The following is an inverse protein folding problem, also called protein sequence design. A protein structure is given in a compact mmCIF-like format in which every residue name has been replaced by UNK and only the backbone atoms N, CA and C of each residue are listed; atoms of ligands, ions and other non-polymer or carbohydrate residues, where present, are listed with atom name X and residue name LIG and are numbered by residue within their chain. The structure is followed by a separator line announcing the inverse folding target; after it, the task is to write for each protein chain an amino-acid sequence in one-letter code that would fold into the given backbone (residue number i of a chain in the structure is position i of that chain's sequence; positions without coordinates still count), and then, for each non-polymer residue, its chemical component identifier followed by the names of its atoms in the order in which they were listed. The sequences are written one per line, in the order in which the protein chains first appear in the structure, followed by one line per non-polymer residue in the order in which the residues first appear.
data_IF_808701262285
#
_entry.id   IF_808701262285
#
_cell.length_a   1.000
_cell.length_b   1.000
_cell.length_c   1.000
_cell.angle_alpha   90.00
_cell.angle_beta   90.00
_cell.angle_gamma   90.00
#
_symmetry.space_group_name_H-M   'P 1'
#
loop_
_entity.id
_entity.type
_entity.pdbx_description
1 polymer ?
#
# COMPACT_ATOMS: atom_id res chain seq x y z
N UNK A 1 20.21 -9.28 23.46
CA UNK A 1 21.32 -8.45 23.86
C UNK A 1 21.89 -6.97 22.43
N UNK A 2 22.01 -6.16 22.72
CA UNK A 2 22.71 -5.25 21.89
C UNK A 2 23.77 -5.15 22.15
N UNK A 3 24.45 -5.07 21.12
CA UNK A 3 25.98 -4.79 20.54
C UNK A 3 25.82 -3.22 19.45
N UNK A 4 26.02 -1.93 20.16
CA UNK A 4 26.48 -1.24 19.36
C UNK A 4 25.29 -0.93 18.73
N UNK A 5 25.12 -1.01 17.33
CA UNK A 5 24.18 -0.93 16.19
C UNK A 5 23.04 -2.26 15.87
N UNK A 6 23.73 -3.42 16.44
CA UNK A 6 23.17 -4.53 16.02
C UNK A 6 22.66 -5.14 17.32
N UNK A 7 21.35 -6.11 16.89
CA UNK A 7 20.20 -6.10 17.79
C UNK A 7 20.46 -7.99 17.53
N UNK A 8 20.61 -8.29 18.92
CA UNK A 8 21.01 -10.18 18.53
C UNK A 8 19.71 -10.46 19.56
N UNK A 9 18.87 -11.15 18.82
CA UNK A 9 17.31 -11.89 19.21
C UNK A 9 18.05 -13.04 19.92
N UNK A 10 17.66 -13.17 21.31
CA UNK A 10 17.55 -14.51 21.99
C UNK A 10 16.78 -14.71 22.50
N UNK A 11 15.90 -15.89 22.23
CA UNK A 11 14.97 -16.39 22.61
C UNK A 11 14.95 -17.93 22.96
N UNK A 12 14.25 -18.20 23.95
CA UNK A 12 14.45 -19.38 24.72
C UNK A 12 13.12 -20.41 24.01
N UNK A 13 13.69 -21.75 23.98
CA UNK A 13 12.86 -22.97 23.01
C UNK A 13 11.77 -23.19 23.45
N UNK A 14 10.30 -23.29 22.81
CA UNK A 14 8.85 -23.78 23.28
C UNK A 14 9.01 -25.22 23.25
N UNK A 15 8.01 -25.52 24.23
CA UNK A 15 7.39 -27.13 23.83
C UNK A 15 6.05 -27.02 23.50
N UNK A 16 5.51 -27.95 23.00
CA UNK A 16 4.80 -28.64 22.19
C UNK A 16 3.85 -29.73 23.54
N UNK A 17 2.48 -28.45 24.10
CA UNK A 17 1.81 -29.46 25.02
C UNK A 17 1.27 -30.01 24.33
N UNK A 18 0.99 -31.38 23.90
CA UNK A 18 0.48 -32.35 23.41
C UNK A 18 0.26 -33.30 24.74
N UNK A 19 0.84 -32.96 25.80
CA UNK A 19 1.08 -34.34 27.47
C UNK A 19 -0.03 -33.28 28.40
N UNK A 20 -0.63 -32.47 28.28
CA UNK A 20 -1.70 -31.81 29.16
C UNK A 20 -1.44 -30.91 30.42
N UNK A 21 0.12 -30.27 30.29
CA UNK A 21 0.61 -30.00 31.25
C UNK A 21 1.01 -27.91 31.47
N UNK A 22 0.05 -27.81 30.40
CA UNK A 22 0.35 -26.27 30.47
C UNK A 22 -0.79 -25.74 29.71
N UNK A 23 -0.46 -24.05 30.56
CA UNK A 23 -1.14 -22.64 30.08
C UNK A 23 -1.32 -22.51 28.83
N UNK A 24 -1.75 -23.28 27.67
CA UNK A 24 -1.74 -22.52 26.65
C UNK A 24 -3.62 -21.76 26.52
N UNK A 25 -3.63 -20.95 26.90
CA UNK A 25 -4.70 -20.45 26.79
C UNK A 25 -5.77 -20.09 25.33
N UNK A 26 -6.15 -21.09 24.55
CA UNK A 26 -7.03 -20.60 23.58
C UNK A 26 -8.32 -19.92 23.65
N UNK A 27 -8.14 -18.78 22.96
CA UNK A 27 -8.90 -18.50 23.51
C UNK A 27 -9.91 -18.04 21.84
N UNK A 28 -11.18 -18.63 21.90
CA UNK A 28 -11.75 -19.37 20.87
C UNK A 28 -10.74 -19.91 19.81
N UNK A 29 -10.17 -20.76 20.08
CA UNK A 29 -8.98 -21.82 18.98
C UNK A 29 -7.91 -20.52 18.74
N UNK A 30 -7.55 -19.68 19.57
CA UNK A 30 -6.27 -18.90 18.90
C UNK A 30 -5.90 -19.02 20.67
N UNK A 31 -4.00 -18.81 19.91
CA UNK A 31 -3.03 -18.84 20.89
C UNK A 31 -2.89 -17.71 21.67
N UNK A 32 -3.40 -17.13 23.00
CA UNK A 32 -3.27 -16.06 23.85
C UNK A 32 -2.07 -15.89 24.95
N UNK A 33 -1.36 -17.09 25.50
CA UNK A 33 -0.62 -17.56 25.85
C UNK A 33 0.25 -18.61 25.75
N UNK A 34 1.26 -18.56 25.62
CA UNK A 34 2.63 -19.90 25.38
C UNK A 34 3.97 -19.84 26.06
N UNK A 35 4.42 -19.48 27.12
CA UNK A 35 5.25 -19.67 28.26
C UNK A 35 5.69 -21.30 28.58
N UNK A 36 5.83 -22.22 27.79
CA UNK A 36 6.60 -23.87 28.12
C UNK A 36 7.81 -23.82 27.24
N UNK A 37 8.47 -23.90 28.10
CA UNK A 37 10.35 -24.47 27.40
C UNK A 37 9.99 -25.82 27.20
N UNK A 38 10.89 -26.12 25.95
CA UNK A 38 10.84 -26.90 25.34
C UNK A 38 12.08 -27.06 24.77
N UNK A 39 12.43 -28.74 24.12
CA UNK A 39 13.70 -28.89 23.34
C UNK A 39 13.88 -28.08 22.08
N UNK A 40 14.81 -28.26 21.45
CA UNK A 40 15.19 -27.58 20.18
C UNK A 40 14.11 -28.57 18.75
N UNK A 41 13.54 -29.57 19.18
CA UNK A 41 13.07 -30.28 18.11
C UNK A 41 11.81 -29.60 18.62
N UNK A 42 11.17 -29.74 19.11
CA UNK A 42 9.95 -28.88 19.49
C UNK A 42 9.91 -27.62 19.33
N UNK A 43 10.36 -27.08 19.17
CA UNK A 43 10.66 -25.61 18.93
C UNK A 43 10.14 -25.84 17.43
N UNK A 44 11.30 -26.27 17.20
CA UNK A 44 11.55 -26.70 15.26
C UNK A 44 10.03 -26.89 14.59
N UNK A 45 8.90 -27.34 15.36
CA UNK A 45 7.96 -28.10 14.85
C UNK A 45 6.23 -26.69 15.23
N UNK A 46 7.31 -25.99 15.92
CA UNK A 46 6.51 -24.71 16.12
C UNK A 46 6.22 -23.70 15.30
N UNK A 47 7.73 -23.62 14.38
CA UNK A 47 7.80 -22.63 13.50
C UNK A 47 6.65 -23.05 12.49
N UNK A 48 6.63 -21.68 10.99
CA UNK A 48 6.10 -21.48 10.19
C UNK A 48 6.01 -22.54 9.36
N UNK A 49 7.27 -22.00 9.12
CA UNK A 49 7.51 -22.64 7.69
C UNK A 49 8.67 -23.73 7.28
N UNK A 50 8.83 -24.54 6.92
CA UNK A 50 10.30 -25.50 6.63
C UNK A 50 11.11 -25.14 6.81
N UNK A 51 11.36 -23.95 5.54
CA UNK A 51 12.90 -23.24 5.44
C UNK A 51 13.26 -22.16 6.46
N UNK A 52 12.53 -21.85 7.33
CA UNK A 52 12.77 -20.60 8.38
C UNK A 52 12.96 -22.06 9.98
N UNK A 53 12.91 -23.31 9.73
CA UNK A 53 13.08 -24.09 10.94
C UNK A 53 14.27 -24.65 10.89
N UNK A 54 15.66 -24.09 10.19
CA UNK A 54 16.90 -24.95 10.35
C UNK A 54 17.59 -24.05 11.28
N UNK A 55 18.44 -25.10 11.89
CA UNK A 55 19.30 -24.63 13.47
C UNK A 55 20.55 -25.04 13.05
N UNK A 56 21.82 -23.91 13.04
CA UNK A 56 23.03 -23.83 12.50
C UNK A 56 23.66 -24.06 14.55
N UNK A 57 24.59 -25.63 14.35
CA UNK A 57 25.06 -25.53 15.57
C UNK A 57 26.40 -24.91 15.33
N UNK A 58 27.74 -23.90 16.13
CA UNK A 58 28.59 -23.58 15.66
C UNK A 58 29.65 -24.37 16.88
N UNK A 59 29.06 -25.62 17.51
CA UNK A 59 29.80 -26.94 18.29
C UNK A 59 30.67 -27.84 16.78
N UNK A 60 30.28 -28.16 16.14
CA UNK A 60 30.15 -29.11 14.98
C UNK A 60 30.00 -28.88 13.64
N UNK A 61 29.53 -27.13 13.63
CA UNK A 61 29.52 -26.55 12.01
C UNK A 61 27.92 -27.42 11.36
N UNK A 62 27.65 -28.26 12.03
CA UNK A 62 26.66 -28.54 11.33
C UNK A 62 24.75 -27.81 11.37
N UNK A 63 24.24 -28.23 10.20
CA UNK A 63 22.79 -27.69 10.32
C UNK A 63 21.79 -29.02 10.80
N UNK A 64 21.04 -28.82 11.80
CA UNK A 64 20.20 -29.21 12.48
C UNK A 64 18.67 -29.29 12.13
N UNK A 65 18.19 -30.25 10.93
CA UNK A 65 17.16 -30.23 10.25
C UNK A 65 15.69 -31.42 11.06
N UNK A 66 14.95 -31.19 11.27
CA UNK A 66 13.58 -31.07 11.94
C UNK A 66 12.36 -31.65 10.96
N UNK A 67 12.61 -31.09 10.44
CA UNK A 67 11.27 -30.79 9.55
C UNK A 67 11.39 -30.78 7.78
N UNK A 68 12.58 -31.02 7.21
CA UNK A 68 12.82 -31.61 5.60
C UNK A 68 12.99 -30.04 5.55
N UNK A 69 13.63 -28.92 6.31
CA UNK A 69 13.47 -27.93 5.26
C UNK A 69 14.95 -27.25 4.37
N UNK A 70 15.90 -28.53 4.55
CA UNK A 70 16.78 -28.15 3.93
C UNK A 70 16.26 -28.40 2.18
N UNK A 71 15.87 -29.63 2.17
CA UNK A 71 14.97 -29.95 1.03
C UNK A 71 14.11 -29.07 0.00
N UNK A 72 13.21 -28.60 1.04
CA UNK A 72 12.29 -27.72 1.10
C UNK A 72 13.04 -26.50 0.04
N UNK A 73 14.04 -25.85 0.48
CA UNK A 73 15.04 -24.95 0.17
C UNK A 73 15.81 -25.13 -1.26
N UNK A 74 15.94 -26.43 -1.18
CA UNK A 74 16.95 -26.47 -2.78
C UNK A 74 15.52 -26.71 -3.51
N UNK A 75 14.36 -27.04 -3.32
CA UNK A 75 13.39 -27.01 -4.43
C UNK A 75 12.71 -25.92 -4.67
N UNK A 76 12.94 -24.77 -3.62
CA UNK A 76 12.69 -23.69 -3.58
C UNK A 76 11.04 -23.92 -3.32
N UNK A 77 10.56 -24.23 -2.01
CA UNK A 77 9.21 -24.56 -1.86
C UNK A 77 8.92 -23.92 -0.37
N UNK A 78 7.97 -22.99 -0.12
CA UNK A 78 7.80 -22.28 0.88
C UNK A 78 6.52 -23.19 0.81
N UNK A 79 6.86 -24.39 2.47
CA UNK A 79 6.17 -25.48 3.24
C UNK A 79 5.44 -25.11 4.25
N UNK A 80 4.63 -25.51 4.87
CA UNK A 80 3.91 -24.93 6.20
C UNK A 80 4.58 -26.32 6.83
N UNK A 81 4.82 -26.28 8.26
CA UNK A 81 5.07 -27.16 9.28
C UNK A 81 3.81 -27.65 10.20
N UNK A 82 3.63 -28.48 9.91
CA UNK A 82 2.41 -29.73 10.48
C UNK A 82 0.79 -29.30 9.37
N UNK A 83 0.02 -29.16 9.90
CA UNK A 83 -1.56 -29.16 8.82
C UNK A 83 -1.57 -28.36 8.63
N UNK A 84 -2.10 -27.19 7.45
CA UNK A 84 -1.60 -26.19 6.66
C UNK A 84 -3.45 -25.52 7.04
N UNK A 85 -4.47 -26.69 7.51
CA UNK A 85 -5.76 -26.03 7.33
C UNK A 85 -5.65 -25.49 8.89
N UNK A 86 -5.28 -26.33 9.92
CA UNK A 86 -5.79 -26.26 11.08
C UNK A 86 -4.35 -24.88 11.81
N UNK A 87 -3.44 -24.94 11.07
CA UNK A 87 -2.24 -23.81 11.38
C UNK A 87 -2.88 -22.65 11.14
N UNK A 88 -3.26 -22.12 9.76
CA UNK A 88 -4.23 -21.13 9.24
C UNK A 88 -5.23 -20.63 10.18
N UNK A 89 -5.92 -21.30 10.92
CA UNK A 89 -6.95 -21.40 11.42
C UNK A 89 -6.32 -20.58 12.76
N UNK A 90 -5.31 -20.99 13.87
CA UNK A 90 -4.79 -20.70 15.14
C UNK A 90 -4.05 -19.41 14.40
N UNK A 91 -2.92 -19.16 13.41
CA UNK A 91 -3.35 -17.98 13.13
C UNK A 91 -3.00 -17.70 11.37
N UNK A 92 -4.27 -16.79 11.31
CA UNK A 92 -4.31 -16.54 9.45
C UNK A 92 -3.58 -15.51 9.24
N UNK A 93 -2.60 -14.62 9.84
CA UNK A 93 -1.57 -14.13 9.36
C UNK A 93 -0.32 -14.69 8.98
N UNK A 94 -0.32 -16.20 8.88
CA UNK A 94 0.92 -17.44 8.36
C UNK A 94 0.29 -16.95 6.87
N UNK A 95 -0.75 -17.36 6.44
CA UNK A 95 -1.01 -16.93 5.05
C UNK A 95 -0.75 -15.77 4.40
N UNK A 96 -0.05 -14.27 5.00
CA UNK A 96 -0.05 -13.22 4.46
C UNK A 96 1.74 -13.35 4.71
N UNK A 97 2.44 -14.56 5.52
CA UNK A 97 3.63 -14.67 5.51
C UNK A 97 4.14 -15.89 4.65
N UNK A 98 3.13 -16.69 4.05
CA UNK A 98 3.62 -17.84 3.28
C UNK A 98 3.69 -17.00 2.02
N UNK A 99 2.56 -16.34 1.56
CA UNK A 99 3.24 -15.33 0.37
C UNK A 99 4.25 -14.05 0.05
N UNK A 100 4.17 -13.55 1.65
CA UNK A 100 5.16 -12.56 1.49
C UNK A 100 6.87 -13.27 1.54
N UNK A 101 7.19 -14.43 1.96
CA UNK A 101 7.78 -15.18 2.03
C UNK A 101 8.79 -16.10 0.61
N UNK A 102 7.20 -16.49 0.38
CA UNK A 102 7.15 -16.77 -1.10
C UNK A 102 7.85 -15.86 -2.16
N UNK A 103 7.60 -14.56 -2.24
CA UNK A 103 8.12 -13.60 -3.11
C UNK A 103 9.17 -12.92 -3.10
N UNK A 104 9.48 -13.25 -1.42
CA UNK A 104 10.99 -12.44 -1.16
C UNK A 104 12.31 -13.22 -1.55
N UNK A 105 11.93 -15.00 -1.66
CA UNK A 105 13.37 -15.70 -1.76
C UNK A 105 12.97 -16.20 -2.97
N UNK A 106 11.80 -15.91 -3.90
CA UNK A 106 11.24 -16.29 -5.14
C UNK A 106 11.24 -17.91 -4.59
N UNK A 107 10.11 -17.98 -4.24
CA UNK A 107 9.76 -19.82 -3.91
C UNK A 107 8.78 -19.69 -4.15
N UNK A 108 8.47 -21.10 -4.66
CA UNK A 108 6.43 -21.31 -4.87
C UNK A 108 5.50 -21.78 -3.50
N UNK A 109 4.68 -21.63 -3.35
CA UNK A 109 3.85 -21.93 -1.95
C UNK A 109 3.61 -23.68 -2.38
N UNK A 110 4.14 -24.53 -1.46
CA UNK A 110 4.24 -25.65 -1.52
C UNK A 110 2.13 -26.32 -1.99
N UNK A 111 1.92 -27.28 -2.61
CA UNK A 111 0.73 -27.38 -3.04
C UNK A 111 -0.48 -27.54 -2.00
N UNK A 112 -0.18 -28.37 -0.99
CA UNK A 112 -1.17 -28.56 0.24
C UNK A 112 -0.79 -27.12 1.02
N UNK A 113 0.02 -26.57 1.31
CA UNK A 113 0.36 -24.94 2.04
C UNK A 113 -0.51 -23.80 1.00
N UNK A 114 -0.80 -24.05 -0.03
CA UNK A 114 -1.38 -23.32 -0.71
C UNK A 114 -3.22 -23.81 -1.05
N UNK A 115 -3.74 -24.65 -1.50
CA UNK A 115 -4.87 -24.72 -1.88
C UNK A 115 -6.03 -24.44 -0.01
N UNK A 116 -5.69 -24.17 1.01
CA UNK A 116 -6.25 -23.50 2.17
C UNK A 116 -6.61 -22.15 2.37
N UNK A 117 -5.72 -21.52 1.55
CA UNK A 117 -5.41 -20.31 1.54
C UNK A 117 -6.59 -19.53 1.24
N UNK A 118 -7.19 -19.89 -0.49
CA UNK A 118 -8.44 -18.90 -0.57
C UNK A 118 -9.52 -19.32 -0.14
N UNK A 119 -9.75 -20.72 0.68
CA UNK A 119 -10.35 -20.93 1.24
C UNK A 119 -10.80 -20.54 2.80
N UNK A 120 -9.70 -20.01 3.01
CA UNK A 120 -9.47 -19.57 4.70
C UNK A 120 -9.27 -18.03 4.81
N UNK A 121 -9.41 -17.10 3.74
CA UNK A 121 -8.68 -15.96 3.53
C UNK A 121 -9.65 -15.22 4.60
N UNK A 122 -11.20 -15.34 4.40
CA UNK A 122 -11.82 -14.93 5.40
C UNK A 122 -10.87 -14.39 6.58
N UNK A 123 -10.50 -15.05 7.25
CA UNK A 123 -10.12 -15.63 8.82
C UNK A 123 -9.06 -14.13 9.24
N UNK A 124 -8.37 -13.66 8.22
CA UNK A 124 -8.18 -12.14 8.45
C UNK A 124 -8.65 -11.47 8.78
N UNK A 125 -10.20 -11.15 8.37
CA UNK A 125 -11.09 -10.49 9.19
C UNK A 125 -11.24 -10.25 11.11
N UNK A 126 -10.49 -11.22 11.76
CA UNK A 126 -10.56 -11.98 12.94
C UNK A 126 -9.52 -11.58 13.70
N UNK A 127 -8.35 -11.44 13.05
CA UNK A 127 -7.06 -11.01 13.05
C UNK A 127 -6.83 -9.73 14.01
N UNK A 128 -5.92 -9.36 14.87
CA UNK A 128 -5.41 -8.18 15.27
C UNK A 128 -5.19 -7.27 14.17
N UNK A 129 -5.98 -5.90 14.18
CA UNK A 129 -5.74 -4.62 12.86
C UNK A 129 -4.45 -4.72 12.68
N UNK A 130 -3.78 -4.55 13.72
CA UNK A 130 -2.31 -4.43 13.89
C UNK A 130 -0.94 -5.15 13.33
N UNK A 131 -1.62 -6.43 13.24
CA UNK A 131 -1.03 -7.02 13.46
C UNK A 131 -0.61 -7.15 11.60
N UNK A 132 -2.04 -7.28 11.28
CA UNK A 132 -2.42 -7.08 9.41
C UNK A 132 -1.35 -6.25 8.72
N UNK A 133 -1.77 -4.65 9.91
CA UNK A 133 -0.58 -3.75 9.38
C UNK A 133 0.85 -4.04 9.20
N UNK A 134 1.45 -4.27 10.41
CA UNK A 134 2.86 -4.78 10.39
C UNK A 134 2.91 -5.49 8.93
N UNK A 135 2.38 -6.92 8.42
CA UNK A 135 2.72 -7.88 7.94
C UNK A 135 1.64 -6.91 6.29
N UNK A 136 1.36 -5.98 6.09
CA UNK A 136 0.88 -5.18 5.45
C UNK A 136 2.81 -4.27 4.64
N UNK A 137 3.09 -4.19 5.58
CA UNK A 137 4.42 -2.92 5.62
C UNK A 137 5.12 -4.55 5.18
N UNK A 138 5.77 -4.88 5.91
CA UNK A 138 6.77 -6.26 5.32
C UNK A 138 6.53 -6.92 4.10
N UNK A 139 5.08 -7.32 3.62
CA UNK A 139 4.86 -7.58 2.50
C UNK A 139 5.11 -6.53 1.13
N UNK A 140 5.03 -5.07 1.56
CA UNK A 140 4.97 -4.00 0.52
C UNK A 140 5.94 -3.18 0.47
N UNK A 141 6.85 -3.17 1.39
CA UNK A 141 8.41 -2.17 2.13
C UNK A 141 9.18 -3.15 1.99
N UNK A 142 9.41 -4.43 1.52
CA UNK A 142 10.89 -4.91 1.82
C UNK A 142 11.56 -5.36 0.51
N UNK A 143 11.26 -4.97 -0.46
CA UNK A 143 11.32 -4.73 -2.11
C UNK A 143 11.10 -6.11 -3.24
N UNK A 144 9.99 -6.04 -2.61
CA UNK A 144 8.98 -7.54 -3.04
C UNK A 144 7.74 -6.94 -3.13
N UNK A 145 7.63 -5.78 -3.79
CA UNK A 145 6.22 -5.52 -3.38
C UNK A 145 5.36 -5.77 -4.62
N UNK A 146 5.57 -5.57 -5.71
CA UNK A 146 5.16 -6.47 -7.26
C UNK A 146 4.80 -8.39 -6.72
N UNK A 147 5.64 -8.68 -6.67
CA UNK A 147 5.37 -10.74 -5.90
C UNK A 147 4.33 -10.33 -5.03
N UNK A 148 4.37 -9.43 -4.33
CA UNK A 148 3.69 -9.68 -3.01
C UNK A 148 2.09 -9.68 -3.80
N UNK A 149 2.29 -8.35 -4.04
CA UNK A 149 0.89 -7.85 -4.83
C UNK A 149 -0.10 -9.39 -5.82
N UNK A 150 0.67 -9.38 -6.35
CA UNK A 150 0.08 -10.57 -7.43
C UNK A 150 0.18 -11.98 -6.67
N UNK A 151 0.54 -12.05 -5.54
CA UNK A 151 0.08 -13.36 -4.78
C UNK A 151 -0.68 -13.28 -3.77
N UNK A 152 -1.07 -12.08 -3.58
CA UNK A 152 -2.31 -11.60 -2.78
C UNK A 152 -3.43 -11.94 -3.51
N UNK A 153 -3.08 -11.60 -5.32
CA UNK A 153 -4.48 -11.81 -6.37
C UNK A 153 -4.50 -13.02 -6.24
N UNK A 154 -3.89 -13.76 -6.18
CA UNK A 154 -3.25 -15.26 -7.07
C UNK A 154 -4.25 -16.29 -5.85
N UNK A 155 -3.84 -16.03 -4.52
CA UNK A 155 -4.41 -16.86 -3.13
C UNK A 155 -5.91 -15.96 -2.47
N UNK A 156 -6.28 -14.85 -3.43
CA UNK A 156 -7.37 -14.73 -3.01
C UNK A 156 -7.62 -13.35 -1.55
N UNK A 157 -6.44 -13.08 -1.50
CA UNK A 157 -6.41 -12.65 -0.13
C UNK A 157 -6.30 -11.16 -0.40
N UNK A 158 -5.68 -10.37 -1.52
CA UNK A 158 -6.65 -8.62 -1.68
C UNK A 158 -7.58 -8.74 -1.31
N UNK A 159 -8.81 -9.40 -1.64
CA UNK A 159 -10.10 -9.02 -0.81
C UNK A 159 -10.05 -8.84 0.37
N UNK A 160 -9.47 -9.67 1.40
CA UNK A 160 -9.59 -10.02 2.58
C UNK A 160 -8.70 -8.67 3.36
N UNK A 161 -7.70 -8.49 2.61
CA UNK A 161 -6.54 -7.03 3.17
C UNK A 161 -7.65 -5.70 2.83
N UNK A 162 -8.04 -5.62 1.66
CA UNK A 162 -8.33 -4.37 1.27
C UNK A 162 -9.86 -4.93 -0.17
N UNK A 163 -10.77 -4.90 0.84
CA UNK A 163 -12.08 -5.15 -0.21
C UNK A 163 -12.96 -4.17 -0.79
N UNK A 164 -12.71 -2.89 -0.74
CA UNK A 164 -13.07 -1.96 -1.98
C UNK A 164 -11.91 -1.82 -2.58
N UNK A 165 -10.40 -2.04 -2.33
CA UNK A 165 -9.75 -1.64 -3.84
C UNK A 165 -9.56 -3.02 -4.86
N UNK A 166 -9.87 -4.54 -4.01
CA UNK A 166 -10.12 -5.40 -4.82
C UNK A 166 -11.58 -5.57 -5.43
N UNK A 167 -12.61 -4.85 -5.54
CA UNK A 167 -13.61 -4.81 -5.84
C UNK A 167 -13.77 -3.91 -7.01
N UNK A 168 -12.87 -2.61 -6.77
CA UNK A 168 -12.71 -1.90 -7.69
C UNK A 168 -11.90 -1.91 -8.90
N UNK A 169 -10.30 -2.86 -8.67
CA UNK A 169 -9.56 -3.56 -9.46
C UNK A 169 -10.31 -4.58 -10.31
N UNK A 170 -11.31 -5.29 -9.54
CA UNK A 170 -12.57 -6.47 -10.37
C UNK A 170 -13.61 -5.67 -11.71
N UNK A 171 -13.78 -4.66 -11.04
CA UNK A 171 -14.87 -4.08 -11.77
C UNK A 171 -13.69 -2.47 -12.90
N UNK A 172 -12.63 -2.75 -12.88
CA UNK A 172 -11.71 -1.90 -13.69
C UNK A 172 -11.69 -2.66 -15.38
N UNK A 173 -12.36 -2.84 -15.80
CA UNK A 173 -12.25 -3.51 -16.98
C UNK A 173 -10.91 -3.26 -18.23
N UNK A 174 -10.87 -1.79 -18.00
CA UNK A 174 -9.27 -1.55 -18.24
C UNK A 174 -8.16 -1.68 -18.22
N UNK A 175 -8.15 -2.23 -16.86
CA UNK A 175 -6.99 -2.82 -15.99
C UNK A 175 -5.48 -1.69 -15.60
N UNK A 176 -5.96 -0.61 -15.98
CA UNK A 176 -5.35 1.06 -15.99
C UNK A 176 -5.57 1.25 -14.31
N UNK A 177 -5.99 0.61 -13.11
CA UNK A 177 -5.76 1.18 -11.76
C UNK A 177 -5.34 -0.23 -11.31
N UNK A 178 -4.91 -1.25 -11.86
CA UNK A 178 -4.04 -2.82 -11.81
C UNK A 178 -2.23 -2.14 -12.16
N UNK A 179 -2.24 -1.67 -13.36
CA UNK A 179 -1.48 -1.18 -13.73
C UNK A 179 -0.60 -0.27 -12.83
N UNK A 180 -1.30 0.97 -12.71
CA UNK A 180 -0.72 1.53 -11.68
C UNK A 180 -0.49 1.44 -10.67
N UNK A 181 -1.00 0.47 -9.74
CA UNK A 181 -0.91 -0.27 -8.69
C UNK A 181 0.44 -0.87 -8.80
N UNK A 182 0.53 -1.88 -9.87
CA UNK A 182 2.30 -2.76 -9.85
C UNK A 182 3.20 -1.46 -10.45
N UNK A 183 3.19 -0.56 -11.02
CA UNK A 183 4.07 0.44 -11.16
C UNK A 183 4.52 1.49 -10.46
N UNK A 184 3.76 1.56 -9.29
CA UNK A 184 4.06 2.48 -8.43
C UNK A 184 4.72 1.26 -7.04
N UNK A 185 4.28 -0.06 -7.20
CA UNK A 185 5.16 -0.79 -6.26
C UNK A 185 6.27 -1.11 -6.58
N UNK A 186 6.71 -1.61 -7.86
CA UNK A 186 7.54 -1.64 -8.86
C UNK A 186 9.14 -0.78 -8.58
N UNK A 187 8.06 1.04 -8.15
CA UNK A 187 9.17 2.22 -7.93
C UNK A 187 9.50 2.02 -6.74
N UNK A 188 8.22 1.44 -5.79
CA UNK A 188 8.78 1.30 -4.44
C UNK A 188 9.89 0.07 -4.09
N UNK A 189 9.63 -1.29 -5.29
CA UNK A 189 11.38 -2.21 -4.90
C UNK A 189 12.02 -1.78 -5.65
N UNK A 190 12.24 -0.58 -6.02
CA UNK A 190 13.68 -0.54 -6.89
C UNK A 190 14.02 0.81 -5.99
N UNK A 191 13.27 1.66 -5.16
CA UNK A 191 13.44 2.39 -4.02
C UNK A 191 13.99 1.89 -2.73
N UNK A 192 13.70 0.70 -2.15
CA UNK A 192 14.48 -0.06 -1.10
C UNK A 192 15.45 -0.64 -1.75
N UNK A 193 15.67 -1.02 -3.25
CA UNK A 193 17.04 -1.87 -3.44
C UNK A 193 18.16 -0.87 -3.90
N UNK A 194 17.89 0.79 -3.48
CA UNK A 194 18.66 1.32 -3.71
C UNK A 194 18.90 1.75 -2.42
N UNK A 195 18.66 1.08 -1.50
CA UNK A 195 18.67 1.91 0.01
C UNK A 195 17.64 3.41 -0.29
N UNK A 196 16.89 3.75 -1.15
CA UNK A 196 16.17 4.90 -0.29
C UNK A 196 15.29 4.58 0.21
N UNK A 197 14.70 5.68 1.11
CA UNK A 197 13.45 5.94 2.18
C UNK A 197 12.27 5.64 1.86
N UNK A 198 11.55 4.48 1.88
CA UNK A 198 9.90 4.45 1.04
C UNK A 198 9.31 5.07 2.50
N UNK A 199 8.03 5.42 2.08
CA UNK A 199 7.09 5.78 2.77
C UNK A 199 5.61 4.67 3.21
N UNK A 200 5.39 4.64 3.98
CA UNK A 200 3.79 4.22 4.43
C UNK A 200 2.35 4.77 3.99
N UNK A 201 2.49 6.22 3.90
CA UNK A 201 1.63 7.02 3.74
C UNK A 201 1.26 6.66 2.05
N UNK A 202 2.44 6.80 1.65
CA UNK A 202 2.93 6.76 -0.11
C UNK A 202 1.82 5.14 -0.66
N UNK A 203 2.28 5.00 0.34
CA UNK A 203 2.11 3.40 -0.02
C UNK A 203 0.53 3.06 0.32
N UNK A 204 0.42 3.57 1.05
CA UNK A 204 -1.36 3.32 1.44
C UNK A 204 -2.37 4.06 0.14
N UNK A 205 -1.75 5.32 0.15
CA UNK A 205 -2.11 6.09 -1.02
C UNK A 205 -2.49 5.43 -2.14
N UNK A 206 -1.77 4.74 -2.46
CA UNK A 206 -0.88 3.53 -4.10
C UNK A 206 -2.30 2.61 -3.71
N UNK A 207 -2.26 1.98 -2.77
CA UNK A 207 -2.84 0.18 -2.26
C UNK A 207 -4.53 0.74 -2.74
N UNK A 208 -5.08 1.91 -1.85
CA UNK A 208 -6.34 2.29 -1.87
C UNK A 208 -7.01 3.19 -3.24
N UNK A 209 -6.09 3.57 -3.95
CA UNK A 209 -6.25 4.61 -4.93
C UNK A 209 -7.70 3.95 -5.58
N UNK A 210 -7.65 2.45 -6.35
CA UNK A 210 -8.73 1.90 -6.69
C UNK A 210 -10.38 2.42 -6.17
N UNK A 211 -10.20 1.70 -4.86
CA UNK A 211 -11.41 2.50 -3.90
C UNK A 211 -11.89 3.69 -3.85
N UNK A 212 -10.63 4.72 -3.66
CA UNK A 212 -10.80 6.17 -3.72
C UNK A 212 -11.35 6.52 -5.53
N UNK A 213 -11.47 6.25 -6.10
CA UNK A 213 -11.46 6.19 -7.77
C UNK A 213 -13.27 6.01 -7.60
N UNK A 214 -12.87 4.76 -7.31
CA UNK A 214 -14.54 3.94 -7.22
C UNK A 214 -15.71 4.90 -6.59
N UNK A 215 -15.19 4.95 -5.29
CA UNK A 215 -15.84 6.12 -4.63
C UNK A 215 -16.59 7.15 -4.46
N UNK A 216 -15.13 8.12 -5.23
CA UNK A 216 -15.57 9.27 -6.24
C UNK A 216 -16.01 9.27 -7.56
N UNK A 217 -16.25 8.30 -8.04
CA UNK A 217 -16.95 8.46 -9.18
C UNK A 217 -18.57 8.09 -9.10
N UNK A 218 -18.28 7.44 -7.56
CA UNK A 218 -20.34 7.28 -7.18
C UNK A 218 -20.55 8.51 -6.40
N UNK A 219 -19.91 9.30 -5.81
CA UNK A 219 -20.61 10.19 -5.30
C UNK A 219 -20.58 11.45 -6.49
N UNK A 220 -20.09 11.88 -7.75
CA UNK A 220 -19.91 12.55 -8.53
C UNK A 220 -20.85 12.46 -8.92
N UNK A 221 -21.37 11.18 -9.54
CA UNK A 221 -22.83 10.42 -10.44
C UNK A 221 -23.85 10.51 -9.08
N UNK A 222 -24.44 10.85 -8.22
CA UNK A 222 -24.71 11.26 -7.23
C UNK A 222 -25.43 12.90 -7.12
N UNK A 223 -24.40 13.57 -7.67
CA UNK A 223 -24.18 15.21 -8.60
C UNK A 223 -23.75 15.99 -6.91
N UNK A 224 -22.65 15.41 -6.40
CA UNK A 224 -22.05 16.02 -4.93
C UNK A 224 -21.01 16.96 -5.71
N UNK A 225 -20.88 18.42 -5.14
CA UNK A 225 -19.89 18.92 -5.59
C UNK A 225 -18.34 18.39 -5.56
N UNK A 226 -17.62 18.64 -6.71
CA UNK A 226 -16.12 18.17 -6.98
C UNK A 226 -15.31 17.98 -5.94
N UNK A 227 -15.10 19.06 -5.24
CA UNK A 227 -14.38 19.48 -3.83
C UNK A 227 -14.87 18.47 -2.73
N UNK A 228 -16.55 18.67 -2.65
CA UNK A 228 -16.79 17.82 -1.48
C UNK A 228 -17.16 16.18 -1.75
N UNK A 229 -17.20 16.23 -2.93
CA UNK A 229 -16.91 14.71 -3.32
C UNK A 229 -15.29 13.48 -2.82
N UNK A 230 -14.29 14.74 -3.48
CA UNK A 230 -13.06 14.46 -2.99
C UNK A 230 -12.86 14.02 -1.70
N UNK A 231 -12.92 15.07 -0.84
CA UNK A 231 -13.14 14.68 0.69
C UNK A 231 -13.88 13.57 1.28
N UNK A 232 -15.32 13.66 0.67
CA UNK A 232 -15.97 12.60 1.21
C UNK A 232 -15.39 11.12 0.81
N UNK A 233 -14.94 10.57 -0.27
CA UNK A 233 -14.46 9.85 -0.74
C UNK A 233 -13.24 9.51 -0.15
N UNK A 234 -12.16 10.47 0.32
CA UNK A 234 -10.88 10.27 1.11
C UNK A 234 -11.27 9.68 2.43
N UNK A 235 -12.09 10.07 2.98
CA UNK A 235 -12.71 9.87 4.49
C UNK A 235 -13.66 8.46 4.50
N UNK A 236 -14.51 8.36 3.41
CA UNK A 236 -14.81 6.80 3.53
C UNK A 236 -13.83 5.89 3.25
N UNK A 237 -13.88 5.69 1.99
CA UNK A 237 -12.27 5.20 2.29
C UNK A 237 -11.27 4.53 2.88
N UNK A 238 -10.98 5.86 3.89
CA UNK A 238 -9.95 5.31 5.21
C UNK A 238 -10.67 4.77 6.19
N UNK A 239 -11.95 5.02 6.46
CA UNK A 239 -12.53 4.83 7.67
C UNK A 239 -13.38 3.32 7.63
N UNK A 240 -13.47 2.80 6.15
CA UNK A 240 -13.79 1.37 6.11
C UNK A 240 -12.76 0.65 5.81
N UNK A 241 -11.34 0.85 5.68
CA UNK A 241 -9.89 0.67 5.56
C UNK A 241 -9.92 0.10 7.34
N UNK A 242 -9.73 1.33 7.73
CA UNK A 242 -9.48 1.00 9.16
C UNK A 242 -10.82 -0.29 10.18
N UNK A 243 -11.40 -0.60 9.76
CA UNK A 243 -12.34 -1.83 10.09
C UNK A 243 -11.61 -2.86 9.89
N UNK A 244 -10.25 -3.23 8.95
CA UNK A 244 -9.81 -4.24 8.57
C UNK A 244 -8.21 -4.10 9.19
N UNK A 245 -7.80 -2.68 8.94
CA UNK A 245 -6.12 -2.53 9.35
C UNK A 245 -6.23 -1.66 10.33
N UNK A 246 -5.31 -1.69 11.06
CA UNK A 246 -5.44 -0.30 12.18
C UNK A 246 -4.16 0.54 11.34
N UNK A 247 -4.54 1.55 10.61
CA UNK A 247 -3.66 2.36 10.02
C UNK A 247 -3.53 3.83 10.70
N UNK A 248 -2.47 3.75 10.97
CA UNK A 248 -1.75 5.56 12.02
C UNK A 248 -2.35 6.13 11.74
N UNK A 249 -2.78 7.31 12.12
CA UNK A 249 -2.95 8.82 11.48
C UNK A 249 -1.69 9.32 11.27
N UNK A 250 -0.39 9.02 11.44
CA UNK A 250 0.75 9.57 11.04
C UNK A 250 0.54 9.36 9.31
N UNK A 251 -0.18 8.35 9.39
CA UNK A 251 0.24 7.75 7.69
C UNK A 251 -1.52 7.91 6.64
N UNK A 252 -2.24 8.01 7.32
CA UNK A 252 -3.49 8.57 6.97
C UNK A 252 -3.44 9.66 6.51
N UNK A 253 -3.38 10.29 7.48
CA UNK A 253 -3.75 11.99 7.14
C UNK A 253 -2.62 12.76 5.90
N UNK A 254 -1.44 11.50 5.66
CA UNK A 254 -0.34 12.22 4.49
C UNK A 254 -1.03 11.59 3.28
N UNK A 255 -0.86 10.21 3.42
CA UNK A 255 -1.86 9.71 2.37
C UNK A 255 -3.50 10.66 1.88
N UNK A 256 -4.51 11.12 2.37
CA UNK A 256 -5.62 11.42 2.18
C UNK A 256 -4.77 13.07 1.64
N UNK A 257 -3.87 13.71 2.12
CA UNK A 257 -3.10 14.79 1.16
C UNK A 257 -2.66 14.33 -0.15
N UNK A 258 -2.19 13.24 -0.51
CA UNK A 258 -1.65 13.13 -1.65
C UNK A 258 -2.61 12.77 -2.48
N UNK A 259 -3.71 12.48 -1.99
CA UNK A 259 -4.82 12.52 -2.87
C UNK A 259 -5.76 13.79 -2.95
N UNK A 260 -6.02 14.60 -2.02
CA UNK A 260 -6.80 15.97 -2.53
C UNK A 260 -5.80 16.89 -3.23
N UNK A 261 -4.34 16.81 -3.22
CA UNK A 261 -3.47 17.46 -3.61
C UNK A 261 -3.86 17.35 -5.48
N UNK A 262 -4.50 16.20 -5.90
CA UNK A 262 -4.39 15.17 -7.49
C UNK A 262 -5.15 16.61 -8.07
N UNK A 263 -6.44 16.81 -7.68
CA UNK A 263 -7.36 18.30 -8.45
C UNK A 263 -6.41 19.46 -8.56
N UNK A 264 -5.28 19.70 -7.75
CA UNK A 264 -4.35 20.86 -7.95
C UNK A 264 -3.66 21.23 -9.16
N UNK A 265 -3.19 19.86 -9.35
CA UNK A 265 -2.39 19.50 -10.49
C UNK A 265 -2.77 20.25 -12.11
N UNK A 266 -4.34 20.03 -12.10
CA UNK A 266 -4.80 20.96 -13.40
C UNK A 266 -4.79 22.50 -13.28
N UNK A 267 -4.79 22.67 -12.25
CA UNK A 267 -4.68 24.06 -12.12
C UNK A 267 -3.00 24.98 -12.85
N UNK A 268 -3.79 25.96 -13.32
CA UNK A 268 -2.39 26.52 -14.03
C UNK A 268 -2.68 28.43 -13.68
N UNK A 269 -3.17 28.40 -12.72
CA UNK A 269 -3.57 30.14 -12.03
C UNK A 269 -2.10 30.37 -10.98
N UNK A 270 -1.46 31.31 -11.05
CA UNK A 270 -0.21 31.49 -10.96
C UNK A 270 -0.44 31.38 -8.89
N UNK A 271 -1.37 31.91 -8.45
CA UNK A 271 -1.17 31.88 -6.79
C UNK A 271 -1.50 30.31 -6.36
N UNK A 272 -2.40 29.61 -6.93
CA UNK A 272 -2.09 28.02 -6.80
C UNK A 272 -1.29 27.43 -7.18
N UNK A 273 -0.38 27.60 -8.26
CA UNK A 273 0.77 27.08 -8.51
C UNK A 273 1.75 27.41 -7.39
N UNK A 274 1.74 28.61 -7.26
CA UNK A 274 2.92 28.58 -5.82
C UNK A 274 2.38 27.81 -4.56
N UNK A 275 1.29 27.87 -4.15
CA UNK A 275 0.67 27.05 -3.32
C UNK A 275 0.88 26.05 -3.53
N UNK A 276 0.67 25.16 -4.47
CA UNK A 276 1.06 23.80 -4.39
C UNK A 276 2.53 23.82 -4.29
N UNK A 277 3.48 24.43 -5.51
CA UNK A 277 4.42 24.08 -4.83
C UNK A 277 5.24 24.50 -3.24
N UNK A 278 4.53 24.61 -2.50
CA UNK A 278 5.37 25.12 -0.96
C UNK A 278 4.44 23.95 -0.46
N UNK A 279 3.49 23.17 -0.66
CA UNK A 279 3.02 21.75 0.34
C UNK A 279 3.97 20.87 0.50
N UNK A 280 3.89 20.91 1.83
CA UNK A 280 4.94 19.58 2.43
C UNK A 280 4.66 18.28 1.71
N UNK A 281 3.84 18.16 1.18
CA UNK A 281 3.50 16.57 0.51
C UNK A 281 3.26 17.18 -0.79
N UNK A 282 4.25 18.15 -1.64
CA UNK A 282 3.97 18.29 -2.92
C UNK A 282 5.07 17.14 -3.71
N UNK A 283 6.23 16.67 -3.56
CA UNK A 283 6.87 15.77 -3.85
C UNK A 283 6.11 14.71 -3.96
N UNK A 284 6.28 14.21 -3.01
CA UNK A 284 4.83 12.73 -3.07
C UNK A 284 3.24 12.80 -3.87
N UNK A 285 3.09 13.95 -3.94
CA UNK A 285 1.71 13.90 -4.69
C UNK A 285 2.20 13.92 -5.95
N UNK A 286 3.15 14.84 -6.55
CA UNK A 286 3.92 15.29 -8.00
C UNK A 286 4.40 13.46 -8.01
N UNK A 287 4.76 12.77 -7.66
CA UNK A 287 5.19 11.56 -7.54
C UNK A 287 4.00 10.28 -7.60
N UNK A 288 2.93 10.25 -7.04
CA UNK A 288 1.73 10.15 -7.28
C UNK A 288 0.94 10.20 -8.70
N UNK A 289 1.07 11.77 -9.03
CA UNK A 289 1.01 12.01 -10.41
C UNK A 289 1.39 11.58 -11.47
N UNK A 290 2.61 11.30 -11.39
CA UNK A 290 3.45 10.40 -12.47
C UNK A 290 2.99 9.01 -12.67
N UNK A 291 2.80 8.65 -11.79
CA UNK A 291 1.97 7.08 -11.71
C UNK A 291 0.52 7.27 -12.56
N UNK A 292 -0.18 7.97 -11.74
CA UNK A 292 -1.63 8.24 -12.82
C UNK A 292 -1.50 8.53 -14.24
N UNK A 293 -0.42 9.02 -14.97
CA UNK A 293 0.10 8.93 -16.41
C UNK A 293 -0.13 7.30 -17.10
N UNK A 294 0.26 6.45 -16.17
CA UNK A 294 0.48 5.16 -16.63
C UNK A 294 -1.21 4.85 -16.71
N UNK A 295 -2.22 4.84 -15.85
CA UNK A 295 -3.75 5.05 -16.08
C UNK A 295 -4.13 6.01 -16.87
N UNK A 296 -3.91 6.86 -17.32
CA UNK A 296 -4.62 8.02 -18.22
C UNK A 296 -3.61 8.64 -19.31
N UNK A 297 -3.17 8.66 -20.37
CA UNK A 297 -2.91 9.77 -20.93
C UNK A 297 -3.19 11.45 -20.49
N UNK A 298 -4.30 12.10 -20.32
CA UNK A 298 -4.86 13.04 -19.99
C UNK A 298 -4.08 13.86 -19.03
N UNK A 299 -2.80 13.03 -18.59
CA UNK A 299 -1.96 13.56 -16.97
C UNK A 299 -0.52 13.57 -17.52
N UNK A 300 -0.56 13.97 -18.85
CA UNK A 300 1.21 14.13 -19.28
C UNK A 300 1.24 15.65 -19.77
N UNK A 301 0.51 16.47 -20.01
CA UNK A 301 0.41 17.65 -20.05
C UNK A 301 0.45 18.65 -18.49
N UNK A 302 0.12 17.94 -17.41
CA UNK A 302 0.18 17.92 -16.00
C UNK A 302 1.33 17.59 -15.87
N UNK A 303 1.88 16.46 -16.21
CA UNK A 303 3.42 16.19 -15.28
C UNK A 303 4.35 17.07 -16.06
N UNK A 304 4.45 17.18 -17.76
CA UNK A 304 5.51 17.88 -17.98
C UNK A 304 5.58 19.83 -17.50
N UNK A 305 4.27 20.12 -17.39
CA UNK A 305 4.16 21.18 -16.40
C UNK A 305 4.98 21.67 -15.40
N UNK A 306 4.45 20.62 -14.74
CA UNK A 306 4.94 20.18 -12.86
C UNK A 306 6.51 20.29 -12.84
N UNK A 307 6.59 19.56 -13.54
CA UNK A 307 8.13 18.81 -14.38
C UNK A 307 9.33 20.25 -14.11
N UNK A 308 9.01 21.00 -14.51
CA UNK A 308 9.49 21.95 -15.29
C UNK A 308 9.50 23.69 -14.70
N UNK A 309 7.84 23.25 -14.08
CA UNK A 309 7.68 24.54 -13.18
C UNK A 309 8.59 24.28 -11.49
N UNK A 310 8.75 23.07 -11.07
CA UNK A 310 10.01 22.75 -10.24
C UNK A 310 11.39 22.93 -10.46
N UNK A 311 11.56 23.38 -11.56
CA UNK A 311 12.71 23.49 -12.12
C UNK A 311 13.47 25.24 -11.96
N UNK A 312 12.08 25.43 -12.54
CA UNK A 312 11.95 27.16 -12.78
C UNK A 312 12.11 27.88 -11.49
N UNK A 313 12.41 29.28 -11.74
CA UNK A 313 12.64 29.75 -10.16
C UNK A 313 12.05 31.10 -10.57
N UNK A 314 11.47 32.01 -9.41
CA UNK A 314 11.51 33.73 -9.61
C UNK A 314 10.56 34.29 -10.87
N UNK A 315 10.94 34.84 -11.92
CA UNK A 315 9.81 35.41 -12.81
C UNK A 315 10.36 34.14 -13.91
N UNK A 316 11.15 32.93 -14.21
CA UNK A 316 11.20 32.18 -15.21
C UNK A 316 9.44 31.90 -14.71
N UNK A 317 9.10 31.32 -13.79
CA UNK A 317 8.47 30.37 -13.30
C UNK A 317 6.67 31.61 -13.21
N UNK A 318 7.15 32.19 -13.05
CA UNK A 318 6.06 32.94 -13.70
C UNK A 318 5.56 32.90 -15.12
N UNK A 319 6.20 33.77 -16.17
CA UNK A 319 6.33 33.60 -17.43
C UNK A 319 5.74 31.98 -18.15
N UNK A 320 6.72 30.78 -17.56
CA UNK A 320 5.94 29.45 -17.97
C UNK A 320 4.59 29.32 -16.99
N UNK A 321 4.18 30.00 -16.33
CA UNK A 321 3.02 29.98 -15.62
C UNK A 321 1.58 30.52 -16.46
N UNK A 322 2.34 32.13 -17.09
CA UNK A 322 1.31 32.58 -17.28
C UNK A 322 0.94 31.96 -19.19
N UNK A 323 2.08 31.54 -19.68
CA UNK A 323 2.63 30.86 -21.52
C UNK A 323 1.51 29.64 -20.85
N UNK A 324 1.68 28.75 -19.73
CA UNK A 324 0.30 27.61 -19.60
C UNK A 324 -0.86 28.23 -19.18
N UNK A 325 -0.78 29.13 -18.96
CA UNK A 325 -2.88 29.61 -19.02
C UNK A 325 -2.90 29.76 -19.97
N UNK A 326 -2.35 30.45 -20.91
CA UNK A 326 -3.09 31.12 -22.32
C UNK A 326 -3.23 29.98 -22.93
N UNK A 327 -2.43 28.77 -23.14
CA UNK A 327 -2.62 27.45 -23.88
C UNK A 327 -3.97 26.86 -23.31
N UNK A 328 -4.09 26.75 -22.10
CA UNK A 328 -5.51 26.03 -21.50
C UNK A 328 -6.23 27.02 -21.38
N UNK A 329 -6.57 28.55 -21.45
CA UNK A 329 -7.65 28.66 -22.07
C UNK A 329 -7.78 29.25 -23.47
N UNK A 330 -7.20 29.24 -24.02
CA UNK A 330 -7.01 28.50 -25.84
C UNK A 330 -7.50 27.79 -26.45
N UNK A 331 -7.92 26.96 -25.76
CA UNK A 331 -8.15 25.26 -26.07
C UNK A 331 -9.63 25.32 -26.28
N UNK A 332 -10.11 25.99 -24.77
CA UNK A 332 -11.78 25.82 -24.42
C UNK A 332 -12.18 27.17 -25.25
N UNK A 333 -11.74 27.93 -26.54
CA UNK A 333 -12.43 28.91 -26.45
C UNK A 333 -13.00 29.09 -27.36
N UNK A 334 -14.08 28.98 -27.55
CA UNK A 334 -15.24 29.42 -28.82
C UNK A 334 -15.74 31.23 -28.27
N UNK A 335 -15.61 32.39 -28.87
CA UNK A 335 -14.69 33.49 -28.18
C UNK A 335 -15.98 34.41 -27.67
N UNK A 336 -15.43 34.19 -26.44
CA UNK A 336 -16.19 35.47 -25.41
C UNK A 336 -16.90 36.82 -26.03
N UNK A 337 -18.48 36.65 -26.47
CA UNK A 337 -18.36 38.07 -27.03
C UNK A 337 -18.30 39.10 -25.97
N UNK A 338 -17.38 40.23 -26.22
CA UNK A 338 -17.00 41.47 -25.92
C UNK A 338 -18.62 42.27 -25.15
N UNK A 339 -18.69 42.33 -24.05
CA UNK A 339 -19.83 43.00 -23.21
C UNK A 339 -19.51 44.26 -23.72
N UNK A 340 -20.36 44.96 -24.76
CA UNK A 340 -20.09 46.42 -24.87
C UNK A 340 -20.54 47.32 -23.75
N UNK A 341 -19.48 48.46 -23.31
CA UNK A 341 -19.22 49.17 -22.24
C UNK A 341 -19.61 50.49 -22.28
N UNK A 342 -21.01 50.71 -21.66
CA UNK A 342 -22.10 51.18 -21.84
C UNK A 342 -21.48 52.42 -21.59
N UNK A 343 -21.14 53.52 -22.66
CA UNK A 343 -20.89 54.91 -22.13
C UNK A 343 -21.75 56.08 -21.24
N UNK A 344 -21.39 56.37 -20.14
CA UNK A 344 -21.86 57.20 -19.47
C UNK A 344 -21.88 58.39 -19.63
N UNK A 345 -23.27 59.10 -20.71
CA UNK A 345 -23.02 60.29 -21.08
C UNK A 345 -23.06 61.34 -19.69
N UNK A 346 -22.16 62.25 -19.36
CA UNK A 346 -22.10 63.43 -18.43
C UNK A 346 -23.78 64.24 -18.49
N UNK A 347 -23.98 64.46 -17.40
CA UNK A 347 -25.22 65.83 -17.50
C UNK A 347 -24.38 66.33 -16.17
N UNK A 348 -24.05 67.73 -16.79
CA UNK A 348 -22.88 68.69 -15.88
C UNK A 348 -24.40 69.98 -15.45
N UNK A 349 -24.03 70.49 -14.44
CA UNK A 349 -25.16 71.75 -14.17
C UNK A 349 -26.04 71.38 -13.41
N UNK A 350 -26.42 72.41 -12.00
CA UNK A 350 -25.90 73.46 -11.59
C UNK A 350 -26.84 74.09 -10.61
N UNK A 351 -25.86 74.61 -9.70
CA UNK A 351 -26.66 75.59 -8.44
C UNK A 351 -27.18 74.81 -7.35
#
# INVERSE_FOLDING_TARGET
MVFGREIIEVATFRANIDDGSGDRELDNGRLVRDNVYGSIEDDAIRRDFTCNALYYAIEDFSVRDYCGGFEDVQAKLMKLIGDPELRYQEDPVRMLRAVRLAAKLNFEIEAGSAEPIPRLAGLLSEAAPARLFEEILKLFLSGHGVASFEGLERYGLLGALFPESAAALKSNRSGALRAMVLEGLRNTDARVANDEPVSPAFLFALLLWPAFCRTLMALQAQGVQPEDAQRRAADRVTLHQLERVALPRRFSLPMQEIWLLQTRFSSRQRKRVFRTLSHPRFRAAFDFLVLRQFASADHAADVEFWREAQKSSGQELVDAIESAQADHDGGEGAPRKRRRRRRRTGAAAGE
#
